data_IF_543569207781
#
_entry.id   IF_543569207781
#
_cell.length_a   1.000
_cell.length_b   1.000
_cell.length_c   1.000
_cell.angle_alpha   90.00
_cell.angle_beta   90.00
_cell.angle_gamma   90.00
#
_symmetry.space_group_name_H-M   'P 1'
#
loop_
_entity.id
_entity.type
_entity.pdbx_description
1 polymer ?
#
# COMPACT_ATOMS: atom_id res chain seq x y z
N UNK A 1 -43.33 15.42 -15.85
CA UNK A 1 -42.36 15.43 -14.87
C UNK A 1 -42.49 14.84 -13.76
N UNK A 2 -42.27 13.76 -13.03
CA UNK A 2 -42.51 13.77 -11.82
C UNK A 2 -41.15 13.71 -10.40
N UNK A 3 -41.74 14.82 -10.34
CA UNK A 3 -40.66 15.09 -9.10
C UNK A 3 -41.70 14.80 -7.43
N UNK A 4 -41.01 14.65 -6.48
CA UNK A 4 -41.33 13.69 -5.30
C UNK A 4 -40.75 14.86 -4.57
N UNK A 5 -41.92 15.66 -3.84
CA UNK A 5 -42.03 16.43 -2.52
C UNK A 5 -40.79 16.31 -1.36
N UNK A 6 -40.97 15.18 -1.30
CA UNK A 6 -39.95 14.62 -0.11
C UNK A 6 -39.50 13.24 -0.35
N UNK A 7 -37.89 13.17 0.27
CA UNK A 7 -37.13 11.85 0.08
C UNK A 7 -38.12 10.84 0.75
N UNK A 8 -38.61 10.02 -0.04
CA UNK A 8 -39.36 8.72 0.38
C UNK A 8 -38.85 7.36 1.11
N UNK A 9 -36.93 7.79 1.54
CA UNK A 9 -36.36 6.90 2.11
C UNK A 9 -35.94 7.75 3.63
N UNK A 10 -36.01 8.97 3.84
CA UNK A 10 -36.07 9.67 4.63
C UNK A 10 -36.59 9.22 6.15
N UNK A 11 -37.80 8.22 6.30
CA UNK A 11 -38.14 7.72 6.95
C UNK A 11 -38.31 6.27 7.30
N UNK A 12 -36.67 5.74 6.75
CA UNK A 12 -36.16 4.20 6.44
C UNK A 12 -35.00 4.01 7.51
N UNK A 13 -35.16 3.49 8.83
CA UNK A 13 -33.68 3.13 9.05
C UNK A 13 -33.34 2.32 7.63
N UNK A 14 -31.93 3.05 7.89
CA UNK A 14 -31.13 2.19 6.73
C UNK A 14 -30.83 0.70 7.58
N UNK A 15 -30.68 -0.66 6.78
CA UNK A 15 -30.10 -1.61 7.30
C UNK A 15 -29.13 -1.44 7.93
N UNK A 16 -28.76 -2.23 9.00
CA UNK A 16 -27.39 -2.72 10.02
C UNK A 16 -26.83 -3.19 8.96
N UNK A 17 -25.68 -2.69 8.01
CA UNK A 17 -24.57 -2.92 7.36
C UNK A 17 -23.90 -4.12 8.11
N UNK A 18 -23.98 -5.36 7.92
CA UNK A 18 -23.25 -6.51 8.33
C UNK A 18 -21.61 -5.99 8.48
N UNK A 19 -21.19 -5.99 9.89
CA UNK A 19 -20.18 -5.13 9.70
C UNK A 19 -18.84 -6.06 9.20
N UNK A 20 -18.16 -5.20 7.92
CA UNK A 20 -17.37 -5.95 7.16
C UNK A 20 -16.38 -6.38 7.82
N UNK A 21 -16.07 -7.94 7.90
CA UNK A 21 -14.83 -8.64 8.45
C UNK A 21 -13.40 -8.01 8.32
N UNK A 22 -13.19 -7.53 9.51
CA UNK A 22 -11.63 -6.20 9.94
C UNK A 22 -10.92 -7.23 8.61
N UNK A 23 -10.24 -6.65 7.96
CA UNK A 23 -8.96 -6.94 7.43
C UNK A 23 -7.52 -6.93 8.05
N UNK A 24 -7.22 -8.34 8.09
CA UNK A 24 -6.09 -8.80 9.15
C UNK A 24 -4.56 -8.88 8.35
N UNK A 25 -3.51 -8.33 9.12
CA UNK A 25 -1.80 -7.90 8.29
C UNK A 25 -1.68 -9.54 8.96
N UNK A 26 -0.82 -9.41 7.52
CA UNK A 26 0.12 -10.94 7.34
C UNK A 26 1.28 -10.78 9.07
N UNK A 27 1.34 -12.01 9.21
CA UNK A 27 2.93 -11.73 10.26
C UNK A 27 4.11 -12.09 9.40
N UNK A 28 4.61 -11.95 10.35
CA UNK A 28 6.45 -11.66 9.45
C UNK A 28 6.29 -13.22 8.90
N UNK A 29 6.14 -14.50 9.24
CA UNK A 29 6.00 -15.68 8.60
C UNK A 29 5.36 -15.72 7.57
N UNK A 30 4.16 -15.48 7.33
CA UNK A 30 3.02 -15.24 6.54
C UNK A 30 3.64 -14.73 4.81
N UNK A 31 4.24 -13.39 5.69
CA UNK A 31 4.94 -11.91 4.54
C UNK A 31 5.80 -13.03 4.40
N UNK A 32 6.84 -13.67 4.80
CA UNK A 32 7.79 -14.75 4.24
C UNK A 32 7.23 -15.31 3.02
N UNK A 33 6.33 -16.50 3.53
CA UNK A 33 5.96 -17.51 2.65
C UNK A 33 4.83 -16.62 1.52
N UNK A 34 4.24 -15.77 1.73
CA UNK A 34 3.40 -14.63 0.28
C UNK A 34 4.73 -14.10 -0.58
N UNK A 35 6.12 -13.96 -0.11
CA UNK A 35 7.08 -13.26 -0.80
C UNK A 35 7.82 -14.71 -1.62
N UNK A 36 7.99 -15.50 -1.07
CA UNK A 36 8.45 -16.70 -1.22
C UNK A 36 7.57 -17.14 -2.68
N UNK A 37 5.84 -17.41 -2.61
CA UNK A 37 5.08 -17.53 -3.03
C UNK A 37 4.86 -17.35 -4.35
N UNK A 38 4.95 -15.81 -4.60
CA UNK A 38 5.04 -14.57 -6.11
C UNK A 38 6.49 -14.87 -6.87
N UNK A 39 7.33 -15.37 -6.63
CA UNK A 39 8.52 -15.53 -7.25
C UNK A 39 8.50 -16.84 -8.76
N UNK A 40 8.83 -15.64 -9.39
CA UNK A 40 8.11 -16.12 -11.04
C UNK A 40 7.10 -15.63 -11.38
N UNK A 41 6.25 -15.47 -10.35
CA UNK A 41 4.97 -15.24 -11.08
C UNK A 41 5.11 -13.50 -11.81
N UNK A 42 4.30 -13.82 -12.74
CA UNK A 42 3.76 -12.14 -13.43
C UNK A 42 3.80 -11.24 -12.84
N UNK A 43 3.06 -10.88 -11.82
CA UNK A 43 2.81 -10.31 -11.03
C UNK A 43 3.84 -10.35 -9.70
N UNK A 44 4.74 -10.49 -9.46
CA UNK A 44 5.93 -10.50 -8.77
C UNK A 44 6.03 -9.30 -7.87
N UNK A 45 5.98 -8.41 -9.18
CA UNK A 45 6.57 -7.10 -8.61
C UNK A 45 5.98 -5.96 -8.51
N UNK A 46 4.89 -6.45 -8.77
CA UNK A 46 3.41 -5.71 -8.27
C UNK A 46 3.10 -6.39 -6.78
N UNK A 47 3.27 -7.02 -6.64
CA UNK A 47 3.30 -7.40 -4.97
C UNK A 47 4.52 -7.09 -3.96
N UNK A 48 5.55 -6.77 -4.33
CA UNK A 48 6.26 -6.78 -3.70
C UNK A 48 6.24 -5.04 -3.69
N UNK A 49 6.06 -4.29 -4.78
CA UNK A 49 5.85 -2.66 -4.45
C UNK A 49 4.10 -2.90 -3.45
N UNK A 50 3.47 -3.57 -3.71
CA UNK A 50 2.25 -3.24 -3.11
C UNK A 50 2.41 -3.46 -1.62
N UNK A 51 3.02 -4.43 -1.12
CA UNK A 51 3.73 -5.10 0.50
C UNK A 51 4.57 -3.89 0.87
N UNK A 52 5.11 -3.22 0.39
CA UNK A 52 6.58 -2.15 0.32
C UNK A 52 6.28 -0.42 0.28
N UNK A 53 5.12 -0.33 -0.51
CA UNK A 53 4.66 0.90 -0.20
C UNK A 53 2.95 1.38 0.27
N UNK A 54 2.34 0.02 0.43
CA UNK A 54 1.06 0.20 1.18
C UNK A 54 0.23 1.08 0.27
N UNK A 55 0.26 0.71 -1.41
CA UNK A 55 -0.76 1.72 -1.96
C UNK A 55 -1.60 0.86 -1.99
N UNK A 56 -3.07 1.61 -2.49
CA UNK A 56 -4.33 0.82 -2.76
C UNK A 56 -3.87 0.41 -3.96
N UNK A 57 -4.70 -1.02 -4.23
CA UNK A 57 -5.00 -1.84 -5.99
C UNK A 57 -5.28 -0.69 -6.81
N UNK A 58 -6.18 0.19 -6.58
CA UNK A 58 -6.13 0.91 -7.88
C UNK A 58 -5.21 1.77 -8.25
N UNK A 59 -4.64 2.39 -7.17
CA UNK A 59 -3.31 3.24 -7.22
C UNK A 59 -2.10 2.73 -8.18
N UNK A 60 -1.73 1.34 -7.91
CA UNK A 60 -1.04 0.26 -8.53
C UNK A 60 -1.34 0.47 -9.83
N UNK A 61 -2.36 0.00 -10.01
CA UNK A 61 -3.02 0.14 -11.21
C UNK A 61 -3.27 0.79 -12.07
N UNK A 62 -3.04 1.88 -11.74
CA UNK A 62 -2.82 3.82 -12.22
C UNK A 62 -1.62 3.81 -12.28
N UNK A 63 -0.99 3.15 -11.54
CA UNK A 63 1.00 3.95 -11.42
C UNK A 63 1.36 3.79 -12.69
N UNK A 64 2.19 5.53 -13.12
CA UNK A 64 2.74 5.90 -14.32
C UNK A 64 4.53 5.96 -13.87
N UNK A 65 5.23 5.24 -15.26
CA UNK A 65 6.74 5.84 -14.89
C UNK A 65 7.23 7.42 -14.34
N UNK A 66 5.94 7.87 -15.00
CA UNK A 66 6.28 9.68 -14.32
C UNK A 66 6.18 9.69 -13.19
N UNK A 67 5.68 9.37 -12.27
CA UNK A 67 5.34 8.91 -10.85
C UNK A 67 6.14 8.23 -10.15
N UNK A 68 7.28 7.67 -10.67
CA UNK A 68 8.77 7.15 -10.05
C UNK A 68 9.77 7.70 -10.24
N UNK A 69 10.09 8.41 -8.94
CA UNK A 69 11.70 9.26 -8.68
C UNK A 69 12.95 8.04 -8.63
N UNK A 70 13.27 7.67 -9.28
CA UNK A 70 14.32 6.48 -9.18
C UNK A 70 16.11 7.29 -8.25
N UNK A 71 15.61 8.50 -8.59
CA UNK A 71 16.98 9.66 -8.02
C UNK A 71 16.74 9.41 -6.37
N UNK A 72 15.48 10.26 -6.09
CA UNK A 72 14.92 10.27 -4.75
C UNK A 72 14.63 8.90 -4.11
N UNK A 73 14.23 7.56 -4.67
CA UNK A 73 13.62 6.76 -4.16
C UNK A 73 12.66 6.91 -3.61
N UNK A 74 11.58 7.22 -4.14
CA UNK A 74 10.06 7.89 -4.34
C UNK A 74 8.85 7.63 -5.16
N UNK A 75 7.81 7.67 -5.15
CA UNK A 75 6.67 7.54 -6.01
C UNK A 75 5.25 8.81 -5.03
N UNK A 76 5.53 9.29 -6.57
CA UNK A 76 4.42 10.51 -6.16
C UNK A 76 3.00 9.88 -6.55
N UNK A 77 2.20 9.65 -5.38
CA UNK A 77 0.63 9.14 -5.50
C UNK A 77 -0.28 9.89 -5.86
N UNK A 78 -1.13 10.24 -6.29
CA UNK A 78 -2.32 11.18 -6.85
C UNK A 78 -3.59 10.15 -6.47
N UNK A 79 -4.35 10.51 -5.58
CA UNK A 79 -5.49 9.59 -5.21
C UNK A 79 -6.80 10.61 -6.20
N UNK A 80 -7.47 9.83 -7.06
CA UNK A 80 -8.51 10.14 -7.65
C UNK A 80 -9.67 9.48 -7.02
N UNK A 81 -10.42 10.16 -6.56
CA UNK A 81 -11.24 10.51 -5.62
C UNK A 81 -12.35 10.29 -7.01
N UNK A 82 -13.16 8.92 -6.45
CA UNK A 82 -14.20 9.12 -7.67
C UNK A 82 -15.45 9.12 -6.20
N UNK A 83 -16.07 10.11 -6.80
CA UNK A 83 -17.63 10.55 -5.98
C UNK A 83 -18.12 9.93 -6.34
N UNK A 84 -19.46 9.11 -6.01
CA UNK A 84 -20.01 7.92 -5.86
C UNK A 84 -20.69 8.29 -7.57
N UNK A 85 -20.78 7.09 -8.46
CA UNK A 85 -21.27 7.19 -9.62
C UNK A 85 -20.29 7.57 -11.02
N UNK A 86 -19.20 6.94 -11.49
CA UNK A 86 -18.89 7.27 -12.84
C UNK A 86 -17.62 8.08 -12.60
N UNK A 87 -18.00 9.41 -12.34
CA UNK A 87 -16.91 10.62 -12.41
C UNK A 87 -15.76 10.30 -11.90
N UNK A 88 -14.48 10.18 -12.38
CA UNK A 88 -13.25 10.40 -11.79
C UNK A 88 -12.69 12.12 -12.10
N UNK A 89 -13.09 12.47 -11.08
CA UNK A 89 -12.37 14.19 -10.59
C UNK A 89 -11.39 14.10 -10.46
N UNK A 90 -10.19 14.22 -11.16
CA UNK A 90 -8.70 14.85 -10.47
C UNK A 90 -9.10 15.57 -9.51
N UNK A 91 -8.69 15.28 -8.55
CA UNK A 91 -8.75 15.76 -6.81
C UNK A 91 -7.75 17.00 -6.94
N UNK A 92 -8.11 18.02 -7.40
CA UNK A 92 -7.32 19.11 -7.36
C UNK A 92 -7.80 19.88 -6.11
N UNK A 93 -7.27 19.28 -4.99
CA UNK A 93 -6.39 19.76 -3.40
C UNK A 93 -5.31 19.16 -3.34
N UNK A 94 -4.48 20.22 -2.88
CA UNK A 94 -2.79 19.71 -2.84
C UNK A 94 -3.12 18.67 -1.45
N UNK A 95 -4.40 18.29 -0.97
CA UNK A 95 -3.91 16.79 -0.10
C UNK A 95 -4.57 15.73 -0.33
N UNK A 96 -4.55 15.92 -2.01
CA UNK A 96 -4.62 14.35 -3.01
C UNK A 96 -3.29 13.90 -3.25
N UNK A 97 -2.17 14.44 -3.47
CA UNK A 97 -0.67 14.27 -3.59
C UNK A 97 0.22 13.70 -2.08
N UNK A 98 0.55 12.73 -2.50
CA UNK A 98 1.40 11.80 -1.39
C UNK A 98 2.34 11.36 -2.03
N UNK A 99 3.72 11.73 -1.22
CA UNK A 99 5.11 10.77 -1.33
C UNK A 99 5.05 9.77 -0.44
N UNK A 100 5.58 8.30 -1.43
CA UNK A 100 5.89 7.19 -0.58
C UNK A 100 7.31 6.99 -1.29
N UNK A 101 8.17 6.29 -0.25
CA UNK A 101 9.39 5.95 0.22
C UNK A 101 9.60 4.70 -1.01
N UNK A 102 10.86 4.27 -1.58
CA UNK A 102 11.06 3.22 -1.80
C UNK A 102 12.20 3.04 -1.41
N UNK A 103 11.55 1.90 -0.73
CA UNK A 103 12.93 1.04 0.06
C UNK A 103 13.43 0.25 -0.88
N UNK A 104 14.90 -0.24 -0.69
CA UNK A 104 15.69 -0.83 -1.37
C UNK A 104 14.88 -2.22 -2.07
N UNK A 105 14.23 -2.93 -1.61
CA UNK A 105 13.28 -3.94 -2.22
C UNK A 105 11.90 -3.34 -3.69
N UNK A 106 11.55 -2.58 -3.28
CA UNK A 106 10.96 -2.16 -3.96
C UNK A 106 11.45 -1.21 -5.27
N UNK A 107 12.59 -1.14 -4.92
CA UNK A 107 13.57 0.56 -5.72
C UNK A 107 14.33 -0.92 -6.87
N UNK A 108 14.42 -2.32 -6.64
CA UNK A 108 14.87 -3.40 -7.38
C UNK A 108 13.49 -3.68 -7.93
N UNK A 109 12.48 -3.99 -7.48
CA UNK A 109 11.12 -4.70 -8.24
C UNK A 109 10.39 -3.48 -9.24
N UNK A 110 10.82 -2.46 -8.78
CA UNK A 110 10.27 -1.22 -10.12
C UNK A 110 11.49 -1.51 -11.34
N UNK A 111 12.74 -1.65 -11.10
CA UNK A 111 13.70 -1.79 -11.69
C UNK A 111 13.56 -3.25 -12.76
N UNK A 112 13.78 -4.23 -11.86
CA UNK A 112 13.05 -5.77 -12.77
C UNK A 112 12.01 -5.73 -13.49
N UNK A 113 10.81 -4.84 -13.27
CA UNK A 113 9.80 -4.84 -13.93
C UNK A 113 9.87 -3.25 -15.01
N UNK A 114 10.73 -2.66 -15.03
CA UNK A 114 10.88 -1.40 -16.28
C UNK A 114 11.45 -2.84 -17.32
N UNK A 115 12.65 -3.57 -16.76
CA UNK A 115 13.09 -5.08 -17.76
C UNK A 115 12.58 -5.89 -18.04
N UNK A 116 11.35 -6.21 -17.46
CA UNK A 116 10.32 -6.80 -18.15
C UNK A 116 9.18 -6.44 -18.80
N UNK A 117 8.76 -4.80 -18.60
CA UNK A 117 8.33 -4.31 -19.93
C UNK A 117 9.00 -4.02 -21.22
N UNK A 118 10.09 -3.99 -20.90
CA UNK A 118 10.79 -4.03 -22.59
C UNK A 118 10.89 -5.20 -22.99
N UNK A 119 11.19 -6.17 -22.26
CA UNK A 119 10.92 -7.29 -23.16
C UNK A 119 9.80 -7.84 -23.45
N UNK A 120 8.65 -7.48 -22.80
CA UNK A 120 7.14 -7.40 -22.92
C UNK A 120 6.79 -6.74 -24.43
N UNK A 121 7.23 -4.83 -24.70
CA UNK A 121 7.86 -4.54 -25.61
C UNK A 121 8.00 -4.95 -26.91
N UNK A 122 9.56 -5.41 -26.39
CA UNK A 122 9.95 -6.22 -28.20
C UNK A 122 8.90 -7.57 -28.07
N UNK A 123 8.63 -7.96 -27.99
CA UNK A 123 8.09 -9.28 -27.99
C UNK A 123 6.44 -9.10 -28.71
N UNK A 124 6.03 -8.14 -27.98
CA UNK A 124 4.27 -7.48 -28.89
C UNK A 124 4.46 -6.66 -30.28
N UNK A 125 5.83 -5.95 -30.19
CA UNK A 125 5.80 -5.14 -31.39
C UNK A 125 5.05 -3.86 -31.95
N UNK A 126 4.59 -3.93 -32.73
CA UNK A 126 3.62 -3.25 -33.64
C UNK A 126 2.33 -3.44 -32.29
N UNK A 127 1.86 -4.09 -31.98
CA UNK A 127 0.68 -4.23 -31.22
C UNK A 127 1.11 -3.93 -29.60
N UNK A 128 2.21 -3.20 -29.05
CA UNK A 128 2.51 -3.01 -27.66
C UNK A 128 2.13 -1.14 -27.59
N UNK A 129 1.04 -1.24 -26.71
CA UNK A 129 0.76 0.00 -26.76
C UNK A 129 1.01 1.17 -25.07
N UNK A 130 2.66 1.68 -26.03
CA UNK A 130 2.88 2.77 -24.53
C UNK A 130 2.03 3.55 -23.73
N UNK A 131 1.14 3.18 -22.44
CA UNK A 131 0.33 4.03 -21.69
C UNK A 131 1.39 4.46 -20.76
N UNK A 132 2.76 4.56 -21.21
CA UNK A 132 3.53 4.80 -19.55
C UNK A 132 3.29 3.95 -18.47
N UNK A 133 2.48 2.65 -18.01
CA UNK A 133 1.99 2.21 -16.89
C UNK A 133 2.93 1.41 -16.78
N UNK A 134 3.34 1.49 -15.29
CA UNK A 134 4.09 0.29 -14.65
C UNK A 134 4.29 -0.75 -14.88
N UNK A 135 2.47 -1.10 -14.20
CA UNK A 135 1.97 -2.26 -14.40
C UNK A 135 1.08 -2.51 -15.56
N UNK A 136 1.41 -2.76 -16.94
CA UNK A 136 0.89 -3.52 -17.74
C UNK A 136 0.53 -4.93 -17.74
N UNK A 137 -0.04 -5.25 -18.85
CA UNK A 137 -0.31 -6.64 -19.67
C UNK A 137 0.96 -6.29 -20.79
N UNK A 138 0.71 -7.49 -21.47
CA UNK A 138 1.82 -7.82 -22.65
C UNK A 138 1.99 -7.02 -23.36
N UNK A 139 1.02 -6.45 -23.51
CA UNK A 139 0.85 -5.22 -25.17
C UNK A 139 0.44 -4.08 -24.30
N UNK A 140 1.02 -3.78 -23.35
CA UNK A 140 1.04 -2.07 -23.03
C UNK A 140 -0.36 -1.82 -22.57
N UNK A 141 -0.97 -2.33 -22.51
CA UNK A 141 -2.51 -1.88 -21.69
C UNK A 141 -3.15 -2.22 -20.19
N UNK A 142 -4.03 -1.95 -19.73
CA UNK A 142 -4.26 -1.94 -18.41
C UNK A 142 -4.17 -3.63 -17.84
N UNK A 143 -3.85 -3.51 -16.64
CA UNK A 143 -4.10 -5.15 -15.59
C UNK A 143 -5.51 -4.83 -15.55
N UNK A 144 -6.26 -6.00 -15.76
CA UNK A 144 -8.01 -6.13 -15.26
C UNK A 144 -7.49 -6.43 -13.94
N UNK A 145 -8.78 -6.15 -12.70
CA UNK A 145 -8.32 -5.95 -11.45
C UNK A 145 -9.10 -7.44 -10.95
N UNK A 146 -9.65 -8.02 -11.99
CA UNK A 146 -10.62 -9.68 -11.46
C UNK A 146 -9.38 -10.63 -12.08
N UNK A 147 -8.89 -10.56 -12.86
CA UNK A 147 -7.42 -11.26 -13.31
C UNK A 147 -6.60 -11.13 -12.06
N UNK A 148 -6.04 -10.17 -11.74
CA UNK A 148 -4.60 -9.96 -10.82
C UNK A 148 -5.27 -11.20 -9.69
N UNK A 149 -6.53 -10.70 -9.04
CA UNK A 149 -6.96 -11.04 -8.01
C UNK A 149 -7.22 -13.06 -8.45
N UNK A 150 -7.95 -13.24 -9.09
CA UNK A 150 -8.23 -14.87 -9.15
C UNK A 150 -7.52 -15.62 -9.95
N UNK A 151 -6.10 -14.96 -10.78
CA UNK A 151 -4.84 -15.85 -11.54
C UNK A 151 -3.97 -15.35 -10.91
N UNK A 152 -3.36 -14.78 -10.41
CA UNK A 152 -2.16 -14.61 -9.42
C UNK A 152 -2.26 -14.43 -8.02
N UNK A 153 -3.12 -13.66 -7.29
CA UNK A 153 -3.19 -12.94 -5.43
C UNK A 153 -3.73 -14.20 -5.25
N UNK A 154 -4.68 -15.04 -5.68
CA UNK A 154 -5.42 -16.00 -4.59
C UNK A 154 -4.20 -16.87 -4.95
N UNK A 155 -4.21 -17.42 -6.03
CA UNK A 155 -3.39 -18.89 -6.24
C UNK A 155 -2.01 -18.63 -5.47
N UNK A 156 -1.57 -17.54 -5.68
CA UNK A 156 -0.04 -17.30 -4.75
C UNK A 156 -0.41 -17.03 -2.84
N UNK A 157 -1.82 -16.44 -2.35
CA UNK A 157 -2.33 -17.31 -1.19
C UNK A 157 -2.32 -18.77 -0.58
N UNK A 158 -2.88 -19.47 -1.63
CA UNK A 158 -2.91 -20.51 -1.33
C UNK A 158 -1.27 -21.31 -1.37
N UNK A 159 -0.32 -21.41 -2.40
CA UNK A 159 0.99 -21.51 -2.15
C UNK A 159 1.68 -20.99 -0.83
N UNK A 160 1.54 -20.17 -0.34
CA UNK A 160 1.74 -19.60 0.81
C UNK A 160 1.43 -19.99 1.75
N UNK A 161 -0.03 -20.94 1.95
CA UNK A 161 -0.84 -21.49 2.93
C UNK A 161 -1.39 -20.64 3.83
N UNK A 162 -2.06 -19.82 2.79
CA UNK A 162 -2.82 -18.33 3.46
C UNK A 162 -4.06 -18.59 3.31
N UNK A 163 -5.26 -18.08 3.87
CA UNK A 163 -6.62 -18.30 3.68
C UNK A 163 -6.90 -17.38 2.08
N UNK A 164 -7.80 -17.86 1.00
CA UNK A 164 -8.31 -17.62 -0.46
C UNK A 164 -8.85 -16.05 -0.14
N UNK A 165 -9.71 -16.04 0.95
CA UNK A 165 -10.61 -15.18 1.40
C UNK A 165 -9.61 -13.75 1.49
N UNK A 166 -8.70 -14.00 1.96
CA UNK A 166 -7.34 -12.96 2.42
C UNK A 166 -7.57 -11.84 1.27
N UNK A 167 -7.86 -10.24 2.05
CA UNK A 167 -8.15 -9.14 0.98
C UNK A 167 -6.52 -9.25 0.22
N UNK A 168 -7.23 -8.40 -0.60
CA UNK A 168 -6.00 -7.96 -1.29
C UNK A 168 -5.13 -6.15 -0.09
N UNK A 169 -6.42 -5.65 0.44
CA UNK A 169 -5.85 -4.60 1.04
C UNK A 169 -5.16 -4.88 2.41
N UNK A 170 -5.02 -6.39 2.79
CA UNK A 170 -4.25 -6.86 3.76
C UNK A 170 -2.77 -6.15 3.49
N UNK A 171 -1.68 -6.50 2.38
CA UNK A 171 -0.93 -6.02 2.17
C UNK A 171 -0.39 -4.22 2.29
N UNK A 172 -1.25 -4.10 2.30
CA UNK A 172 -1.31 -2.38 2.72
C UNK A 172 -1.10 -2.38 4.51
N UNK A 173 -2.11 -3.33 5.41
CA UNK A 173 -2.36 -3.44 6.34
C UNK A 173 -1.05 -4.16 6.99
N UNK A 174 -0.37 -5.13 6.11
CA UNK A 174 0.88 -5.28 6.30
C UNK A 174 2.16 -4.64 6.59
N UNK A 175 2.26 -3.66 5.50
CA UNK A 175 2.93 -2.64 5.48
C UNK A 175 2.88 -1.42 6.85
N UNK A 176 2.19 -1.15 6.96
CA UNK A 176 1.42 0.05 8.52
C UNK A 176 1.88 -0.72 9.49
N UNK A 177 1.43 -1.96 9.39
CA UNK A 177 1.61 -2.15 10.77
C UNK A 177 3.31 -2.80 10.97
N UNK A 178 3.98 -3.42 10.17
CA UNK A 178 4.91 -3.98 10.31
C UNK A 178 6.12 -2.09 10.80
N UNK A 179 5.62 -1.53 9.63
CA UNK A 179 6.33 -0.13 10.56
C UNK A 179 6.49 0.81 11.70
N UNK A 180 5.06 0.15 11.54
CA UNK A 180 4.83 1.31 13.29
C UNK A 180 5.28 0.02 14.68
N UNK A 181 5.16 -1.20 13.85
CA UNK A 181 5.64 -2.09 15.32
C UNK A 181 7.18 -1.82 15.21
N UNK A 182 7.98 -1.30 14.43
CA UNK A 182 9.61 -0.82 14.55
C UNK A 182 9.43 0.52 15.23
N UNK A 183 8.63 0.96 15.44
CA UNK A 183 8.63 2.21 16.28
C UNK A 183 8.53 3.64 15.24
N UNK A 184 8.26 3.38 13.92
CA UNK A 184 7.83 4.67 12.54
C UNK A 184 6.87 5.30 13.13
N UNK A 185 6.72 7.12 13.36
CA UNK A 185 5.93 7.50 13.47
C UNK A 185 4.55 7.34 12.76
N UNK A 186 3.32 7.24 13.49
CA UNK A 186 2.08 6.82 12.99
C UNK A 186 1.74 7.99 12.17
N UNK A 187 2.53 9.25 12.41
CA UNK A 187 2.16 10.37 11.37
C UNK A 187 2.35 10.39 9.68
N UNK A 188 4.12 9.94 10.32
CA UNK A 188 4.83 9.30 8.36
C UNK A 188 3.83 8.51 8.01
N UNK A 189 3.45 7.43 8.80
CA UNK A 189 2.86 6.24 8.36
C UNK A 189 1.67 6.60 7.84
N UNK A 190 1.07 6.96 8.51
CA UNK A 190 -0.51 7.87 8.12
C UNK A 190 -0.43 8.71 6.44
N UNK A 191 1.27 9.49 6.24
CA UNK A 191 0.56 10.34 5.37
C UNK A 191 1.46 9.47 4.41
N UNK A 192 2.23 8.71 4.19
CA UNK A 192 2.38 7.62 2.72
C UNK A 192 1.17 6.62 2.61
N UNK A 193 0.26 6.59 3.52
CA UNK A 193 -1.09 5.73 2.84
C UNK A 193 -1.51 6.77 2.56
N UNK A 194 -1.93 8.30 2.76
CA UNK A 194 -3.00 8.95 2.32
C UNK A 194 -3.84 8.66 3.03
N UNK A 195 -3.86 8.68 4.28
CA UNK A 195 -5.04 9.11 5.85
C UNK A 195 -5.38 10.06 5.54
N UNK A 196 -6.47 10.71 5.72
CA UNK A 196 -6.87 12.04 5.70
C UNK A 196 -6.96 12.49 7.04
N UNK A 197 -6.86 11.43 8.07
CA UNK A 197 -6.99 11.61 9.48
C UNK A 197 -6.34 10.63 10.19
N UNK A 198 -5.18 11.02 10.69
CA UNK A 198 -3.71 10.64 11.05
C UNK A 198 -4.78 9.52 12.60
N UNK A 199 -5.42 10.12 13.45
CA UNK A 199 -6.52 9.48 14.24
C UNK A 199 -6.88 8.37 13.74
N UNK A 200 -7.59 8.12 12.20
CA UNK A 200 -7.80 6.81 11.43
C UNK A 200 -6.75 5.44 11.65
N UNK A 201 -5.57 6.09 11.57
CA UNK A 201 -4.15 5.37 11.34
C UNK A 201 -4.21 4.85 12.66
N UNK A 202 -3.80 5.49 13.67
CA UNK A 202 -3.82 5.28 15.50
C UNK A 202 -5.18 4.55 15.56
N UNK A 203 -6.18 4.14 15.22
CA UNK A 203 -7.22 3.87 16.14
C UNK A 203 -7.13 2.34 15.07
N UNK A 204 -6.88 2.36 13.66
CA UNK A 204 -6.73 0.56 13.24
C UNK A 204 -5.78 -0.17 13.60
N UNK A 205 -4.84 0.86 13.82
CA UNK A 205 -2.92 0.06 14.17
C UNK A 205 -2.55 0.24 15.47
N UNK A 206 -3.15 0.80 16.52
CA UNK A 206 -2.74 0.85 17.63
C UNK A 206 -2.01 0.06 18.43
N UNK A 207 -3.11 -0.92 18.03
CA UNK A 207 -2.85 -2.58 18.91
C UNK A 207 -1.13 -3.27 18.87
N UNK A 208 -1.00 -2.74 16.96
CA UNK A 208 0.50 -3.10 16.76
C UNK A 208 1.54 -2.24 17.10
N UNK A 209 1.17 -0.90 17.73
CA UNK A 209 2.41 -0.12 18.71
C UNK A 209 2.96 -0.92 19.48
N UNK A 210 4.33 -0.91 20.21
CA UNK A 210 4.95 -1.56 21.17
C UNK A 210 4.26 -0.31 21.79
N UNK A 211 3.78 -0.95 22.91
CA UNK A 211 3.27 -0.60 24.55
C UNK A 211 4.42 -0.27 25.59
N UNK A 212 5.23 -1.46 25.71
CA UNK A 212 6.48 -1.65 26.93
C UNK A 212 7.83 -0.88 26.40
N UNK A 213 8.32 -0.40 26.54
CA UNK A 213 9.46 0.19 27.20
C UNK A 213 10.75 -0.57 26.87
N UNK A 214 11.50 -0.85 26.03
CA UNK A 214 12.36 -1.90 25.50
C UNK A 214 13.82 -0.98 26.94
N UNK A 215 14.61 -1.66 27.23
CA UNK A 215 15.82 -1.09 28.05
C UNK A 215 16.70 -0.38 27.48
N UNK A 216 16.91 -0.44 26.20
CA UNK A 216 17.58 -0.11 25.35
C UNK A 216 16.73 1.48 25.33
N UNK A 217 15.40 1.41 25.05
CA UNK A 217 14.66 2.78 24.33
C UNK A 217 14.35 3.70 26.30
N UNK A 218 14.68 2.93 26.82
CA UNK A 218 14.52 3.10 28.20
C UNK A 218 15.97 3.87 29.24
N UNK A 219 17.08 3.40 28.62
CA UNK A 219 18.49 3.87 28.41
C UNK A 219 18.36 5.32 27.36
N UNK A 220 18.06 5.48 26.36
CA UNK A 220 18.07 6.79 25.41
C UNK A 220 17.29 7.72 25.83
N UNK A 221 15.93 7.40 26.31
CA UNK A 221 15.06 8.45 27.25
C UNK A 221 15.47 9.14 28.27
N UNK A 222 16.34 7.95 29.39
CA UNK A 222 17.19 8.59 30.86
C UNK A 222 18.01 9.70 30.07
N UNK A 223 18.94 9.24 29.28
CA UNK A 223 19.53 10.05 28.19
C UNK A 223 19.04 11.20 27.91
N UNK A 224 18.13 11.73 27.04
CA UNK A 224 17.30 12.68 26.87
C UNK A 224 16.56 13.20 28.14
N UNK A 225 16.04 12.94 28.93
CA UNK A 225 15.22 13.06 30.11
C UNK A 225 16.30 13.96 31.25
N UNK A 226 16.92 13.48 31.43
CA UNK A 226 18.18 13.75 32.81
C UNK A 226 19.42 14.29 32.45
N UNK A 227 20.16 14.40 31.19
CA UNK A 227 21.29 14.30 30.41
C UNK A 227 22.26 12.64 30.33
N UNK A 228 22.85 12.73 29.17
CA UNK A 228 23.99 11.85 29.47
C UNK A 228 24.97 12.73 30.11
N UNK A 229 25.24 11.68 31.37
CA UNK A 229 26.46 12.55 32.39
C UNK A 229 28.01 11.78 31.15
N UNK A 230 28.48 13.01 30.52
CA UNK A 230 29.40 13.59 29.86
C UNK A 230 30.63 13.62 30.87
N UNK A 231 31.31 12.06 31.39
CA UNK A 231 32.69 12.38 31.54
C UNK A 231 32.89 11.17 32.86
N UNK A 232 33.20 10.48 32.15
CA UNK A 232 34.66 8.99 32.99
C UNK A 232 35.52 10.00 32.32
N UNK A 233 36.20 11.19 32.95
CA UNK A 233 37.38 11.65 32.97
C UNK A 233 38.06 11.65 34.37
N UNK A 234 38.83 10.67 34.68
CA UNK A 234 39.88 10.55 35.29
C UNK A 234 40.79 9.25 35.46
N UNK A 235 42.08 9.23 34.91
CA UNK A 235 43.55 8.79 35.13
C UNK A 235 43.56 7.53 35.52
#
# INVERSE_FOLDING_TARGET
MNLLAANPAARVKPPQLKKRKRVVPLTDAEKARFLEAVKGDRCENLFIVALGTGMRLGELLSLTWDQVDFATSTISVVNLISKGGGEVNEGKTENSKRTVPTFPEVYRALKDQRARQAQDKLKAGPMYEDRGLVFSNQVGGPLDPGNLRNRHYKPALERAGLPRGTHFHALRHTFATSLLRQGVGVEKVSAWLGHANPGFTYRVYYHHIPQKLDPGEAERLNAILFGGDGKKNTR
#
